data_IF_081585299042
#
_entry.id   IF_081585299042
#
_cell.length_a   1.000
_cell.length_b   1.000
_cell.length_c   1.000
_cell.angle_alpha   90.00
_cell.angle_beta   90.00
_cell.angle_gamma   90.00
#
_symmetry.space_group_name_H-M   'P 1'
#
loop_
_entity.id
_entity.type
_entity.pdbx_description
1 polymer ?
#
# COMPACT_ATOMS: atom_id res chain seq x y z
N UNK A 1 -10.46 -1.00 6.90
CA UNK A 1 -10.16 -0.41 8.02
C UNK A 1 -11.17 0.47 8.14
N UNK A 2 -11.56 0.43 10.14
CA UNK A 2 -12.35 1.75 9.92
C UNK A 2 -11.88 2.92 9.79
N UNK A 3 -12.63 4.40 9.45
CA UNK A 3 -12.05 5.24 9.71
C UNK A 3 -11.90 5.99 10.91
N UNK A 4 -10.95 6.50 10.82
CA UNK A 4 -10.38 7.00 12.48
C UNK A 4 -11.11 8.53 12.29
N UNK A 5 -11.83 8.36 12.92
CA UNK A 5 -13.29 9.77 12.36
C UNK A 5 -12.30 11.72 12.74
N UNK A 6 -11.11 10.90 13.23
CA UNK A 6 -10.12 12.55 13.49
C UNK A 6 -9.26 13.18 12.58
N UNK A 7 -8.58 11.98 12.40
CA UNK A 7 -7.48 12.18 11.23
C UNK A 7 -7.56 12.27 9.90
N UNK A 8 -7.39 13.01 8.82
CA UNK A 8 -7.11 13.07 7.69
C UNK A 8 -5.57 13.78 7.21
N UNK A 9 -5.45 13.35 5.74
CA UNK A 9 -4.32 14.11 5.33
C UNK A 9 -4.66 14.39 3.80
N UNK A 10 -3.58 15.75 3.56
CA UNK A 10 -3.53 16.10 2.24
C UNK A 10 -2.57 15.58 1.19
N UNK A 11 -2.68 14.66 0.02
CA UNK A 11 -1.81 14.26 -0.40
C UNK A 11 -0.92 15.34 -1.30
N UNK A 12 0.60 15.23 -0.61
CA UNK A 12 2.06 16.13 -1.41
C UNK A 12 2.57 15.24 -1.82
N UNK A 13 2.62 14.20 -3.20
CA UNK A 13 2.74 13.33 -4.03
C UNK A 13 4.18 13.95 -4.91
N UNK A 14 5.13 12.95 -4.71
CA UNK A 14 6.29 13.30 -5.53
C UNK A 14 6.22 12.79 -6.86
N UNK A 15 6.84 13.62 -7.80
CA UNK A 15 6.99 12.91 -9.14
C UNK A 15 7.81 11.67 -9.02
N UNK A 16 7.56 10.44 -9.85
CA UNK A 16 8.35 8.92 -9.71
C UNK A 16 8.79 9.18 -10.98
N UNK A 17 9.99 8.62 -11.08
CA UNK A 17 10.98 8.33 -12.39
C UNK A 17 10.46 6.76 -12.58
N UNK A 18 10.26 6.33 -14.11
CA UNK A 18 9.49 5.07 -14.54
C UNK A 18 10.03 3.65 -13.69
N UNK A 19 11.73 3.79 -13.53
CA UNK A 19 12.24 2.65 -12.69
C UNK A 19 11.85 2.99 -11.53
N UNK A 20 11.46 3.71 -10.69
CA UNK A 20 11.24 3.49 -8.86
C UNK A 20 9.74 3.03 -9.52
N UNK A 21 8.68 3.45 -9.85
CA UNK A 21 7.76 2.55 -9.89
C UNK A 21 7.51 1.17 -10.84
N UNK A 22 8.64 0.71 -11.59
CA UNK A 22 8.92 -0.35 -11.93
C UNK A 22 9.11 -1.44 -10.43
N UNK A 23 10.28 -0.77 -9.50
CA UNK A 23 11.02 -1.80 -8.44
C UNK A 23 9.83 -1.62 -7.62
N UNK A 24 8.77 -0.42 -7.72
CA UNK A 24 7.14 -0.70 -6.55
C UNK A 24 6.49 -1.69 -7.00
N UNK A 25 6.34 -1.77 -8.45
CA UNK A 25 5.18 -2.86 -9.04
C UNK A 25 5.89 -4.52 -8.86
N UNK A 26 7.42 -4.47 -8.49
CA UNK A 26 8.32 -5.67 -8.50
C UNK A 26 7.59 -6.37 -6.44
N UNK A 27 7.81 -5.25 -5.98
CA UNK A 27 7.65 -5.42 -4.63
C UNK A 27 6.11 -5.41 -4.20
N UNK A 28 5.24 -4.92 -4.84
CA UNK A 28 3.79 -5.61 -5.17
C UNK A 28 3.13 -6.92 -5.15
N UNK A 29 4.25 -6.96 -6.20
CA UNK A 29 4.00 -8.19 -7.31
C UNK A 29 4.21 -9.77 -5.90
N UNK A 30 5.44 -9.40 -5.04
CA UNK A 30 6.34 -10.34 -4.18
C UNK A 30 4.96 -10.27 -3.38
N UNK A 31 4.93 -8.81 -2.42
CA UNK A 31 3.84 -8.67 -1.16
C UNK A 31 3.24 -10.11 -1.09
N UNK A 32 2.05 -9.69 -2.97
CA UNK A 32 0.73 -10.25 -3.31
C UNK A 32 1.14 -12.02 -2.81
N UNK A 33 2.43 -12.43 -3.71
CA UNK A 33 2.76 -13.82 -3.64
C UNK A 33 2.68 -13.76 -1.76
N UNK A 34 3.49 -13.30 -1.39
CA UNK A 34 3.57 -13.60 0.49
C UNK A 34 2.27 -13.78 0.77
N UNK A 35 1.46 -12.85 0.87
CA UNK A 35 -0.11 -12.65 1.49
C UNK A 35 -1.13 -13.89 1.08
N UNK A 36 -0.62 -14.03 -0.40
CA UNK A 36 -1.84 -15.24 -0.84
C UNK A 36 -0.99 -16.54 -0.17
N UNK A 37 0.35 -16.93 -0.33
CA UNK A 37 1.14 -18.15 0.35
C UNK A 37 0.77 -17.86 1.86
N UNK A 38 0.56 -17.31 2.40
CA UNK A 38 0.19 -17.28 3.64
C UNK A 38 -1.41 -17.53 4.33
N UNK A 39 -2.19 -17.18 3.51
CA UNK A 39 -3.74 -17.37 3.25
C UNK A 39 -4.17 -18.92 2.49
N UNK A 40 -3.35 -19.00 1.95
CA UNK A 40 -3.19 -20.68 1.27
C UNK A 40 -2.92 -21.55 2.61
N UNK A 41 -1.73 -21.13 3.50
CA UNK A 41 -0.93 -22.10 4.83
C UNK A 41 -2.14 -22.24 5.80
N UNK A 42 -3.04 -20.59 5.62
CA UNK A 42 -4.10 -20.62 6.83
C UNK A 42 -5.15 -21.52 6.56
N UNK A 43 -5.39 -21.78 5.30
CA UNK A 43 -6.52 -22.82 4.43
C UNK A 43 -6.38 -24.24 5.24
N UNK A 44 -5.25 -24.42 4.58
CA UNK A 44 -4.79 -26.21 5.12
C UNK A 44 -4.27 -25.95 6.42
N UNK A 45 -4.40 -25.13 7.37
CA UNK A 45 -3.72 -25.25 8.83
C UNK A 45 -3.97 -26.78 9.15
N UNK A 46 -5.10 -27.46 9.19
CA UNK A 46 -5.25 -28.67 9.59
C UNK A 46 -4.11 -29.54 9.02
N UNK A 47 -4.17 -29.91 8.02
CA UNK A 47 -3.63 -31.02 7.29
C UNK A 47 -1.76 -30.68 7.29
N UNK A 48 -1.39 -29.30 7.44
CA UNK A 48 -0.19 -28.68 7.63
C UNK A 48 0.10 -29.31 8.86
N UNK A 49 -0.70 -29.19 10.08
CA UNK A 49 -0.62 -29.92 11.76
C UNK A 49 -0.71 -31.13 11.85
N UNK A 50 -1.59 -31.94 10.90
CA UNK A 50 -1.44 -33.61 11.22
C UNK A 50 -0.52 -34.04 9.96
N UNK A 51 0.24 -33.50 9.12
CA UNK A 51 1.32 -33.80 8.58
C UNK A 51 2.82 -33.22 10.19
N UNK A 52 2.82 -32.20 10.62
CA UNK A 52 3.63 -32.12 12.12
C UNK A 52 3.76 -33.19 12.93
N UNK A 53 2.12 -33.63 13.18
CA UNK A 53 2.05 -34.69 14.25
C UNK A 53 2.26 -36.21 14.36
N UNK A 54 2.51 -36.18 12.73
CA UNK A 54 2.91 -37.56 12.51
C UNK A 54 4.56 -37.29 11.83
N UNK A 55 5.29 -36.58 12.53
CA UNK A 55 6.46 -35.83 12.08
C UNK A 55 7.40 -36.31 9.88
N UNK A 56 6.02 -36.13 9.02
CA UNK A 56 6.14 -36.38 8.26
C UNK A 56 7.04 -34.60 7.52
N UNK A 57 8.32 -34.89 6.89
CA UNK A 57 9.05 -33.83 6.67
C UNK A 57 8.72 -34.18 5.41
N UNK A 58 8.76 -34.76 4.33
CA UNK A 58 8.74 -34.98 2.75
C UNK A 58 7.23 -34.29 2.76
N UNK A 59 6.03 -34.58 3.41
CA UNK A 59 5.05 -34.47 3.18
C UNK A 59 4.76 -32.73 3.39
N UNK A 60 5.52 -32.56 4.39
CA UNK A 60 5.60 -30.85 5.14
C UNK A 60 6.15 -29.90 3.71
N UNK A 61 7.15 -30.76 2.98
CA UNK A 61 7.50 -29.88 2.09
C UNK A 61 7.02 -29.66 0.45
N UNK A 62 6.71 -31.20 0.10
CA UNK A 62 5.68 -31.24 -1.03
C UNK A 62 4.58 -30.09 -0.86
N UNK A 63 4.16 -30.32 0.19
CA UNK A 63 2.89 -29.08 0.77
C UNK A 63 3.36 -27.46 0.33
N UNK A 64 4.50 -27.31 0.94
CA UNK A 64 4.94 -26.21 0.65
C UNK A 64 5.20 -25.66 -0.55
N UNK A 65 5.84 -26.02 -1.61
CA UNK A 65 5.72 -26.26 -2.96
C UNK A 65 4.76 -26.41 -3.44
N UNK A 66 4.13 -27.00 -3.19
CA UNK A 66 2.29 -27.14 -3.80
C UNK A 66 1.51 -25.68 -3.55
N UNK A 67 1.41 -25.25 -2.48
CA UNK A 67 0.84 -23.84 -1.77
C UNK A 67 1.79 -23.07 -2.37
N UNK A 68 3.13 -22.90 -2.95
CA UNK A 68 3.74 -21.93 -3.25
C UNK A 68 3.52 -21.68 -4.73
N UNK A 69 3.17 -22.76 -5.82
CA UNK A 69 3.46 -22.59 -6.70
C UNK A 69 1.58 -22.39 -6.85
N UNK A 70 0.56 -22.82 -6.25
CA UNK A 70 -0.42 -22.49 -5.93
C UNK A 70 -1.09 -21.01 -5.85
N UNK A 71 -0.20 -20.11 -4.69
CA UNK A 71 -0.12 -19.01 -4.61
C UNK A 71 0.43 -17.92 -6.33
N UNK A 72 1.45 -18.42 -7.05
CA UNK A 72 2.18 -17.88 -7.87
C UNK A 72 0.88 -18.27 -8.61
N UNK A 73 0.55 -19.09 -9.20
CA UNK A 73 -0.60 -19.20 -10.43
C UNK A 73 -2.06 -18.55 -10.06
N UNK A 74 -2.46 -18.33 -9.07
CA UNK A 74 -3.64 -17.21 -8.53
C UNK A 74 -2.79 -15.98 -8.84
N UNK A 75 -1.95 -15.46 -8.40
CA UNK A 75 -1.56 -14.28 -8.68
C UNK A 75 -0.75 -13.78 -9.98
N UNK A 76 -0.97 -14.63 -10.99
CA UNK A 76 -0.42 -14.61 -12.63
C UNK A 76 -1.85 -14.50 -13.05
N UNK A 77 -2.93 -15.24 -12.74
CA UNK A 77 -4.41 -14.68 -12.86
C UNK A 77 -4.75 -13.49 -12.83
N UNK A 78 -4.43 -12.99 -11.44
CA UNK A 78 -4.83 -11.33 -11.09
C UNK A 78 -3.68 -10.72 -10.33
N UNK A 79 -2.74 -10.11 -11.64
CA UNK A 79 -2.28 -9.36 -11.95
C UNK A 79 -1.77 -8.14 -10.60
N UNK A 80 -1.39 -7.50 -9.89
CA UNK A 80 -1.27 -6.06 -9.42
C UNK A 80 -0.35 -5.70 -10.05
N UNK A 81 -0.05 -4.12 -10.18
CA UNK A 81 0.12 -3.22 -11.00
C UNK A 81 -0.12 -1.82 -11.28
N UNK A 82 0.57 -0.68 -11.78
CA UNK A 82 -0.40 0.24 -11.97
C UNK A 82 -0.54 0.47 -13.19
N UNK A 83 -2.07 0.78 -13.97
CA UNK A 83 -2.74 1.15 -14.95
C UNK A 83 -1.44 2.07 -15.77
N UNK A 84 -2.15 2.43 -17.33
CA UNK A 84 -1.29 3.23 -17.94
C UNK A 84 -1.50 4.95 -17.46
N UNK A 85 -3.25 4.71 -16.71
CA UNK A 85 -2.70 6.27 -16.53
C UNK A 85 -2.45 6.61 -15.16
N UNK A 86 -2.59 5.52 -14.03
CA UNK A 86 -1.53 6.01 -13.05
C UNK A 86 0.11 5.88 -12.80
N UNK A 87 0.69 5.04 -13.70
CA UNK A 87 2.12 5.50 -14.85
C UNK A 87 1.98 6.46 -15.11
N UNK A 88 1.50 7.47 -16.22
CA UNK A 88 1.62 8.37 -16.05
C UNK A 88 1.62 9.69 -15.38
N UNK A 89 0.19 9.39 -14.65
CA UNK A 89 -0.37 10.47 -13.51
C UNK A 89 1.42 10.38 -12.44
N UNK A 90 1.41 9.37 -12.27
CA UNK A 90 3.16 9.47 -11.11
C UNK A 90 4.07 9.99 -11.58
N UNK A 91 4.03 9.91 -12.98
CA UNK A 91 6.14 10.23 -13.87
C UNK A 91 5.52 11.27 -14.21
N UNK A 92 4.30 12.27 -14.09
CA UNK A 92 4.03 13.45 -13.86
C UNK A 92 3.66 14.81 -13.44
N UNK A 93 2.43 14.28 -12.96
CA UNK A 93 1.95 15.20 -11.63
C UNK A 93 2.54 14.78 -10.54
N UNK A 94 3.04 13.46 -10.32
CA UNK A 94 3.13 12.88 -8.91
C UNK A 94 2.25 11.91 -8.62
N UNK A 95 2.26 11.80 -7.38
CA UNK A 95 1.56 10.96 -6.10
C UNK A 95 1.87 10.38 -5.16
N UNK A 96 1.12 9.66 -4.22
CA UNK A 96 1.57 8.30 -3.26
C UNK A 96 1.08 7.18 -3.56
N UNK A 97 1.75 6.50 -4.65
CA UNK A 97 1.16 5.17 -4.72
C UNK A 97 1.27 3.77 -3.77
N UNK A 98 1.96 4.05 -2.88
CA UNK A 98 1.73 3.39 -1.88
C UNK A 98 0.46 3.46 -1.08
N UNK A 99 -0.60 4.69 -0.97
CA UNK A 99 -1.12 4.38 -0.39
C UNK A 99 -2.99 3.97 -1.30
N UNK A 100 -2.80 3.80 -2.64
CA UNK A 100 -3.51 3.01 -3.75
C UNK A 100 -4.24 1.85 -2.83
N UNK A 101 -5.44 1.82 -2.76
CA UNK A 101 -6.61 0.90 -1.92
C UNK A 101 -6.50 0.84 -0.93
N UNK A 102 -5.50 1.72 -0.08
CA UNK A 102 -5.25 1.32 1.60
C UNK A 102 -6.20 2.30 2.27
N UNK A 103 -6.38 3.72 1.50
CA UNK A 103 -7.02 5.04 2.35
C UNK A 103 -8.01 5.04 1.05
N UNK A 104 -9.42 5.74 1.58
CA UNK A 104 -10.59 6.34 0.99
C UNK A 104 -10.35 7.83 0.59
N UNK A 105 -10.39 7.93 -0.66
CA UNK A 105 -10.21 9.43 -0.83
C UNK A 105 -11.78 10.29 -0.56
N UNK A 106 -11.94 11.35 -0.52
CA UNK A 106 -12.86 11.94 0.09
C UNK A 106 -13.15 12.92 0.08
N UNK A 107 -11.99 13.87 -0.73
CA UNK A 107 -11.88 15.40 -1.04
C UNK A 107 -11.11 15.70 -2.03
N UNK A 108 -10.84 16.51 -2.95
CA UNK A 108 -9.70 17.15 -3.32
C UNK A 108 -9.49 19.11 -2.49
N UNK A 109 -8.43 19.34 -3.18
CA UNK A 109 -8.13 20.42 -2.46
C UNK A 109 -8.56 21.55 -3.59
N UNK A 110 -9.63 22.06 -4.30
CA UNK A 110 -10.28 23.57 -5.37
C UNK A 110 -8.58 24.56 -5.51
N UNK A 111 -8.66 25.37 -3.86
CA UNK A 111 -7.65 26.82 -4.07
C UNK A 111 -7.08 26.23 -2.96
N UNK A 112 -5.21 27.17 -3.09
CA UNK A 112 -4.45 26.68 -2.27
C UNK A 112 -3.28 25.28 -1.95
N UNK A 113 -3.07 25.09 -3.06
CA UNK A 113 -2.18 24.05 -3.53
C UNK A 113 -0.53 24.35 -2.98
N UNK A 114 -0.11 25.99 -3.26
CA UNK A 114 0.70 26.67 -2.90
C UNK A 114 0.86 26.80 -1.02
N UNK A 115 -0.05 27.09 -0.39
CA UNK A 115 -0.44 26.82 1.17
C UNK A 115 0.16 25.47 1.66
N UNK A 116 -0.63 24.24 0.79
CA UNK A 116 -0.35 22.90 1.53
C UNK A 116 1.07 22.69 1.02
N UNK A 117 1.98 23.28 -0.06
CA UNK A 117 3.19 22.97 -0.35
C UNK A 117 3.93 23.37 0.56
N UNK A 118 3.84 25.36 1.27
CA UNK A 118 4.42 25.55 2.11
C UNK A 118 4.61 24.66 3.25
N UNK A 119 3.40 24.34 3.80
CA UNK A 119 2.82 23.85 5.13
C UNK A 119 3.79 22.20 4.42
N UNK A 120 3.92 21.40 3.77
CA UNK A 120 5.12 20.41 3.81
C UNK A 120 6.31 21.01 3.98
N UNK A 121 6.65 22.03 3.48
CA UNK A 121 8.30 22.68 3.87
C UNK A 121 8.66 23.43 5.18
N UNK A 122 7.79 22.93 5.90
CA UNK A 122 8.46 23.60 7.27
C UNK A 122 9.43 22.77 8.00
N UNK A 123 10.21 23.30 8.55
CA UNK A 123 11.05 22.57 9.51
C UNK A 123 10.54 21.83 10.43
N UNK A 124 11.11 20.37 11.01
CA UNK A 124 10.66 19.56 11.69
C UNK A 124 11.17 18.70 12.71
N UNK A 125 11.14 18.56 13.50
CA UNK A 125 11.79 17.55 14.23
C UNK A 125 12.11 16.25 14.18
N UNK A 126 12.49 15.45 14.40
CA UNK A 126 13.60 13.63 14.37
C UNK A 126 11.71 13.18 14.54
N UNK A 127 10.80 13.69 14.43
CA UNK A 127 9.13 12.63 14.57
C UNK A 127 8.28 13.48 13.42
N UNK A 128 8.70 14.17 12.58
CA UNK A 128 8.56 15.04 11.45
C UNK A 128 7.21 15.85 11.96
N UNK A 129 7.54 16.14 13.58
CA UNK A 129 6.58 17.46 13.86
C UNK A 129 7.03 18.71 13.27
N UNK A 130 6.53 19.66 13.07
CA UNK A 130 6.87 20.86 12.95
C UNK A 130 7.59 21.78 13.91
N UNK A 131 8.31 22.63 14.03
CA UNK A 131 8.99 23.02 15.19
C UNK A 131 8.50 24.13 15.71
N UNK A 132 7.73 24.69 14.74
CA UNK A 132 6.92 25.87 14.99
C UNK A 132 5.36 25.42 14.83
N UNK A 133 4.54 25.95 15.69
CA UNK A 133 2.90 25.78 15.75
C UNK A 133 2.39 25.82 14.54
N UNK A 134 1.99 24.79 13.77
CA UNK A 134 1.50 25.58 12.88
C UNK A 134 -0.61 25.30 13.42
N UNK A 135 -1.08 26.15 13.08
CA UNK A 135 -2.85 25.97 13.51
C UNK A 135 -3.33 26.42 12.22
N UNK A 136 -4.99 25.45 12.16
CA UNK A 136 -5.77 25.23 11.45
C UNK A 136 -7.42 25.58 11.64
N UNK A 137 -8.32 25.98 11.26
CA UNK A 137 -9.27 26.60 11.70
C UNK A 137 -10.23 25.94 10.20
N UNK A 138 -10.99 24.72 10.27
CA UNK A 138 -12.00 24.11 9.85
C UNK A 138 -13.53 25.34 10.06
N UNK A 139 -13.80 24.80 8.83
CA UNK A 139 -15.53 26.02 8.72
C UNK A 139 -16.26 24.85 7.48
N UNK A 140 -17.49 24.84 7.39
CA UNK A 140 -18.11 24.11 6.48
C UNK A 140 -18.64 25.65 5.54
N UNK A 141 -18.21 25.66 4.22
CA UNK A 141 -18.44 26.88 2.98
C UNK A 141 -19.81 25.46 2.78
N UNK A 142 -20.73 27.07 2.69
CA UNK A 142 -22.92 26.78 2.15
C UNK A 142 -22.21 27.59 1.09
N UNK A 143 -22.75 27.13 0.14
CA UNK A 143 -23.13 27.26 -1.06
C UNK A 143 -23.62 28.51 -1.53
#
# INVERSE_FOLDING_TARGET
KEPRGSQFYIVCGEVYKPAQLKQMEKQMKQNQITITFNDLVTYHKNEIMDLRRNRDRTGLQDMQERLMKEAQDICKANPVGFSNEQTEAYTTIGGTPFLDGEYTVFGEVEHGLDVVSAINDVDTDNADRPTDNLTMKVSVVEE
#
